data_IF_870607237999
#
_entry.id   IF_870607237999
#
_cell.length_a   1.000
_cell.length_b   1.000
_cell.length_c   1.000
_cell.angle_alpha   90.00
_cell.angle_beta   90.00
_cell.angle_gamma   90.00
#
_symmetry.space_group_name_H-M   'P 1'
#
loop_
_entity.id
_entity.type
_entity.pdbx_description
1 polymer ?
#
# COMPACT_ATOMS: atom_id res chain seq x y z
N UNK A 1 -15.46 25.83 -51.39
CA UNK A 1 -15.49 27.44 -51.64
C UNK A 1 -14.77 27.76 -51.04
N UNK A 2 -13.96 29.15 -51.58
CA UNK A 2 -13.04 30.16 -51.48
C UNK A 2 -13.71 30.90 -50.07
N UNK A 3 -13.88 31.14 -48.86
CA UNK A 3 -14.33 32.42 -48.29
C UNK A 3 -13.19 33.11 -47.55
N UNK A 4 -13.27 34.42 -47.60
CA UNK A 4 -12.48 35.48 -47.17
C UNK A 4 -12.72 36.05 -45.73
N UNK A 5 -14.17 35.96 -45.18
CA UNK A 5 -14.57 35.86 -43.97
C UNK A 5 -16.00 35.73 -44.21
N UNK A 6 -16.06 35.09 -43.04
CA UNK A 6 -17.69 35.11 -42.32
C UNK A 6 -17.84 35.48 -40.63
N UNK A 7 -18.55 36.38 -40.79
CA UNK A 7 -19.44 37.13 -39.71
C UNK A 7 -21.01 36.38 -39.21
N UNK A 8 -20.72 36.55 -37.68
CA UNK A 8 -22.15 36.24 -37.33
C UNK A 8 -22.57 34.88 -37.14
N UNK A 9 -21.65 34.01 -36.87
CA UNK A 9 -21.68 32.91 -36.48
C UNK A 9 -22.17 32.85 -34.93
N UNK A 10 -23.28 32.13 -34.49
CA UNK A 10 -23.48 32.17 -33.09
C UNK A 10 -22.05 30.88 -32.54
N UNK A 11 -21.89 31.08 -31.36
CA UNK A 11 -21.26 29.98 -30.56
C UNK A 11 -21.77 28.81 -31.74
N UNK A 12 -21.32 28.20 -31.51
CA UNK A 12 -21.56 26.33 -31.90
C UNK A 12 -20.92 25.25 -31.08
N UNK A 13 -22.10 24.52 -31.09
CA UNK A 13 -21.34 23.26 -29.88
C UNK A 13 -21.51 22.16 -30.65
N UNK A 14 -20.37 21.81 -30.83
CA UNK A 14 -19.97 20.31 -31.77
C UNK A 14 -20.54 19.07 -30.82
N UNK A 15 -21.70 18.11 -31.24
CA UNK A 15 -21.70 16.49 -30.44
C UNK A 15 -21.49 15.90 -31.48
N UNK A 16 -20.05 15.38 -30.88
CA UNK A 16 -19.69 14.01 -31.37
C UNK A 16 -19.99 12.83 -30.79
N UNK A 17 -20.77 12.02 -31.26
CA UNK A 17 -20.99 10.69 -30.95
C UNK A 17 -19.70 9.39 -31.20
N UNK A 18 -18.86 9.42 -30.46
CA UNK A 18 -18.47 8.47 -30.31
C UNK A 18 -18.72 7.19 -30.73
N UNK A 19 -17.92 7.05 -32.23
CA UNK A 19 -18.61 5.55 -32.93
C UNK A 19 -17.92 4.17 -32.34
N UNK A 20 -17.18 4.39 -31.20
CA UNK A 20 -16.06 3.44 -30.57
C UNK A 20 -16.80 2.15 -29.99
N UNK A 21 -17.02 0.86 -30.47
CA UNK A 21 -17.51 -0.52 -29.96
C UNK A 21 -17.09 -0.50 -28.88
N UNK A 22 -17.45 -0.58 -27.80
CA UNK A 22 -17.24 -1.17 -26.47
C UNK A 22 -16.30 -2.55 -26.13
N UNK A 23 -15.55 -3.05 -25.98
CA UNK A 23 -15.13 -4.36 -25.49
C UNK A 23 -15.86 -5.12 -25.07
N UNK A 24 -15.43 -6.32 -25.17
CA UNK A 24 -16.47 -7.47 -24.73
C UNK A 24 -16.77 -7.61 -23.17
N UNK A 25 -15.72 -6.75 -22.36
CA UNK A 25 -16.22 -6.86 -21.40
C UNK A 25 -16.17 -5.17 -20.97
N UNK A 26 -17.14 -3.78 -22.35
CA UNK A 26 -17.16 -2.74 -21.80
C UNK A 26 -18.38 -3.04 -21.16
N UNK A 27 -18.83 -1.98 -20.05
CA UNK A 27 -20.40 -1.98 -18.98
C UNK A 27 -20.39 -0.38 -20.12
N UNK A 28 -21.69 0.30 -19.75
CA UNK A 28 -22.30 1.54 -19.50
C UNK A 28 -21.63 2.46 -19.18
N UNK A 29 -21.30 1.80 -17.78
CA UNK A 29 -20.45 2.53 -16.73
C UNK A 29 -18.56 2.94 -17.31
N UNK A 30 -18.59 1.94 -17.84
CA UNK A 30 -17.00 2.18 -18.00
C UNK A 30 -17.01 3.33 -19.55
N UNK A 31 -17.92 3.32 -20.47
CA UNK A 31 -18.17 3.57 -21.79
C UNK A 31 -18.32 4.93 -21.84
N UNK A 32 -19.01 5.30 -20.70
CA UNK A 32 -19.46 6.33 -20.20
C UNK A 32 -18.61 7.38 -19.35
N UNK A 33 -17.35 6.85 -18.87
CA UNK A 33 -16.58 7.18 -18.10
C UNK A 33 -17.43 7.47 -16.30
N UNK A 34 -18.63 7.07 -16.39
CA UNK A 34 -19.58 7.07 -15.33
C UNK A 34 -19.31 6.44 -13.75
N UNK A 35 -18.28 4.91 -14.21
CA UNK A 35 -18.03 4.60 -13.47
C UNK A 35 -16.37 5.00 -12.68
N UNK A 36 -15.42 6.36 -13.57
CA UNK A 36 -14.39 6.51 -13.21
C UNK A 36 -15.04 7.75 -11.87
N UNK A 37 -16.17 8.91 -12.68
CA UNK A 37 -16.50 9.74 -11.73
C UNK A 37 -17.13 9.62 -10.16
N UNK A 38 -17.83 8.28 -10.03
CA UNK A 38 -18.28 7.30 -9.14
C UNK A 38 -17.41 6.87 -7.74
N UNK A 39 -16.02 6.49 -8.58
CA UNK A 39 -14.91 5.85 -8.19
C UNK A 39 -14.24 7.28 -7.53
N UNK A 40 -14.26 8.39 -7.83
CA UNK A 40 -13.55 9.45 -7.55
C UNK A 40 -14.40 10.36 -6.36
N UNK A 41 -16.07 10.30 -6.74
CA UNK A 41 -16.83 10.59 -5.81
C UNK A 41 -17.00 9.47 -4.48
N UNK A 42 -16.63 8.31 -4.75
CA UNK A 42 -16.50 7.63 -3.41
C UNK A 42 -15.23 8.07 -1.96
N UNK A 43 -14.70 8.17 -3.18
CA UNK A 43 -12.93 8.00 -2.52
C UNK A 43 -12.78 9.14 -1.85
N UNK A 44 -13.31 10.19 -2.38
CA UNK A 44 -13.33 11.74 -1.66
C UNK A 44 -14.58 12.27 -0.93
N UNK A 45 -15.53 11.72 -0.84
CA UNK A 45 -16.71 12.30 0.12
C UNK A 45 -16.71 11.34 0.77
N UNK A 46 -16.81 9.66 0.35
CA UNK A 46 -17.75 8.83 0.65
C UNK A 46 -16.76 8.34 2.36
N UNK A 47 -18.01 7.80 2.76
CA UNK A 47 -17.28 7.17 4.66
C UNK A 47 -17.45 5.92 4.22
N UNK A 48 -15.91 5.35 4.50
CA UNK A 48 -15.75 3.90 4.75
C UNK A 48 -16.41 3.39 5.88
N UNK A 49 -16.92 2.24 5.84
CA UNK A 49 -17.60 1.10 6.73
C UNK A 49 -16.53 -0.42 7.10
N UNK A 50 -16.74 -0.64 8.17
CA UNK A 50 -15.75 -1.73 8.80
C UNK A 50 -16.59 -2.89 7.83
N UNK A 51 -16.41 -4.06 7.21
CA UNK A 51 -16.81 -4.87 6.57
C UNK A 51 -17.16 -5.93 7.48
N UNK A 52 -16.47 -5.92 8.55
CA UNK A 52 -16.94 -6.86 9.76
C UNK A 52 -17.97 -6.33 10.78
N UNK A 53 -18.23 -5.34 10.91
CA UNK A 53 -19.11 -4.42 12.53
C UNK A 53 -19.98 -3.21 11.51
N UNK A 54 -19.77 -2.84 10.20
CA UNK A 54 -20.54 -1.76 10.09
C UNK A 54 -20.06 -0.45 10.45
N UNK A 55 -19.11 -0.30 11.44
CA UNK A 55 -18.39 0.75 12.16
C UNK A 55 -18.08 1.88 11.13
N UNK A 56 -17.91 3.19 11.15
CA UNK A 56 -17.25 3.94 10.44
C UNK A 56 -15.57 4.15 10.55
N UNK A 57 -14.80 3.99 9.46
CA UNK A 57 -13.12 3.57 9.25
C UNK A 57 -12.97 5.23 9.80
N UNK A 58 -12.37 5.30 10.76
CA UNK A 58 -11.45 6.49 11.94
C UNK A 58 -9.85 6.36 11.40
N UNK A 59 -9.35 7.90 12.06
CA UNK A 59 -7.83 7.35 12.07
C UNK A 59 -7.70 7.22 13.57
N UNK A 60 -6.40 6.22 13.48
CA UNK A 60 -5.74 5.99 14.99
C UNK A 60 -4.59 6.48 15.35
N UNK A 61 -3.94 6.42 16.88
CA UNK A 61 -3.18 7.05 16.93
C UNK A 61 -1.95 6.04 17.00
N UNK A 62 -0.59 6.40 16.84
CA UNK A 62 0.63 5.44 17.17
C UNK A 62 0.65 4.55 18.08
N UNK A 63 0.21 5.44 18.91
CA UNK A 63 0.10 4.60 20.62
C UNK A 63 -1.06 3.76 20.68
N UNK A 64 -2.22 3.87 19.91
CA UNK A 64 -3.12 2.80 19.81
C UNK A 64 -2.95 1.41 19.30
N UNK A 65 -1.89 1.82 17.99
CA UNK A 65 -1.55 0.39 17.41
C UNK A 65 -0.60 0.03 18.19
N UNK A 66 0.51 0.16 18.89
CA UNK A 66 1.41 0.03 19.61
C UNK A 66 0.86 -0.70 20.84
N UNK A 67 -0.27 -0.26 22.00
CA UNK A 67 -1.25 -0.92 22.41
C UNK A 67 -1.68 -2.58 21.64
N UNK A 68 -2.43 -2.13 20.61
CA UNK A 68 -2.67 -3.41 19.78
C UNK A 68 -1.66 -4.56 19.64
N UNK A 69 -0.70 -4.24 18.98
CA UNK A 69 0.88 -5.21 18.54
C UNK A 69 1.03 -5.67 20.16
N UNK A 70 1.08 -4.80 21.34
CA UNK A 70 1.93 -5.50 22.51
C UNK A 70 0.50 -6.26 22.88
N UNK A 71 -0.33 -6.00 22.54
CA UNK A 71 -1.61 -7.50 23.42
C UNK A 71 -1.79 -8.03 22.48
N UNK A 72 -1.83 -7.95 20.85
CA UNK A 72 -1.69 -9.45 19.62
C UNK A 72 -0.95 -10.13 19.68
N UNK A 73 0.34 -9.46 19.73
CA UNK A 73 1.91 -10.42 19.39
C UNK A 73 2.51 -10.81 20.84
N UNK A 74 1.85 -10.56 22.37
CA UNK A 74 2.50 -10.72 23.58
C UNK A 74 3.20 -11.96 23.34
N UNK A 75 5.31 -12.26 23.51
CA UNK A 75 5.89 -12.77 23.24
C UNK A 75 6.07 -13.77 22.09
N UNK A 76 5.13 -13.04 20.86
CA UNK A 76 6.06 -13.21 19.59
C UNK A 76 7.70 -12.37 19.17
N UNK A 77 7.89 -13.14 18.57
CA UNK A 77 9.27 -12.43 17.29
C UNK A 77 8.17 -11.45 16.00
N UNK A 78 8.57 -10.21 16.11
CA UNK A 78 7.53 -9.85 14.56
C UNK A 78 8.70 -8.74 13.68
N UNK A 79 8.25 -8.62 12.33
CA UNK A 79 9.22 -7.90 11.82
C UNK A 79 8.19 -6.67 11.50
N UNK A 80 8.41 -5.27 11.72
CA UNK A 80 7.74 -3.98 11.29
C UNK A 80 8.00 -3.68 10.09
N UNK A 81 7.43 -3.15 8.65
CA UNK A 81 7.61 -3.44 7.97
C UNK A 81 6.77 -2.06 7.33
N UNK A 82 7.55 -1.19 6.54
CA UNK A 82 7.32 0.18 5.72
C UNK A 82 6.56 0.37 4.04
N UNK A 83 5.69 0.08 3.68
CA UNK A 83 5.46 0.10 2.78
C UNK A 83 5.74 1.41 1.53
N UNK A 84 6.42 0.92 0.68
CA UNK A 84 7.39 1.85 -0.12
C UNK A 84 6.41 2.44 -1.10
N UNK A 85 5.74 0.94 -2.44
CA UNK A 85 5.48 0.75 -3.38
C UNK A 85 4.03 -0.08 -3.01
N UNK A 86 3.41 0.01 -3.66
CA UNK A 86 1.73 -0.66 -3.48
C UNK A 86 0.92 -0.97 -4.81
N UNK A 87 1.32 -2.11 -5.24
CA UNK A 87 0.49 -3.07 -6.34
C UNK A 87 0.92 -1.78 -7.96
N UNK A 88 2.39 -1.45 -8.00
CA UNK A 88 2.66 -0.39 -9.00
C UNK A 88 3.65 -1.12 -9.71
N UNK A 89 3.29 -0.65 -11.26
CA UNK A 89 4.73 -0.74 -12.21
C UNK A 89 5.38 -0.25 -12.00
N UNK A 90 6.86 -0.22 -12.21
CA UNK A 90 8.17 0.58 -12.29
C UNK A 90 9.49 0.06 -12.63
N UNK A 91 10.11 0.76 -11.87
CA UNK A 91 11.52 0.56 -12.50
C UNK A 91 12.12 0.97 -11.04
N UNK A 92 12.66 -0.12 -10.12
CA UNK A 92 12.47 0.06 -8.34
C UNK A 92 14.04 -0.04 -7.89
N UNK A 93 15.46 -0.13 -8.85
CA UNK A 93 16.48 0.15 -8.48
C UNK A 93 16.71 0.62 -6.92
N UNK A 94 16.60 2.15 -7.95
CA UNK A 94 16.62 3.37 -6.98
C UNK A 94 16.35 3.68 -5.79
N UNK A 95 15.56 2.92 -5.29
CA UNK A 95 15.00 2.21 -3.73
C UNK A 95 15.82 1.26 -2.78
N UNK A 96 16.49 0.59 -4.42
CA UNK A 96 17.51 -0.37 -3.23
C UNK A 96 18.71 0.97 -2.90
N UNK A 97 18.95 1.60 -4.15
CA UNK A 97 20.12 2.39 -3.75
C UNK A 97 20.40 3.13 -3.12
N UNK A 98 18.85 3.73 -2.41
CA UNK A 98 18.12 4.45 -1.49
C UNK A 98 18.44 3.97 -0.13
N UNK A 99 17.79 2.73 0.09
CA UNK A 99 17.58 2.22 1.37
C UNK A 99 19.29 1.68 1.51
N UNK A 100 19.93 1.44 0.98
CA UNK A 100 21.53 0.80 1.39
C UNK A 100 22.18 1.68 2.12
N UNK A 101 22.35 2.95 1.68
CA UNK A 101 23.67 3.87 2.96
C UNK A 101 22.55 4.18 4.02
N UNK A 102 21.64 3.69 4.36
CA UNK A 102 20.88 3.94 5.25
C UNK A 102 20.50 2.93 6.23
N UNK A 103 21.40 1.70 5.72
CA UNK A 103 21.47 0.64 6.52
C UNK A 103 20.56 -0.89 6.48
N UNK A 104 19.87 -0.37 5.26
CA UNK A 104 18.73 -1.64 5.01
C UNK A 104 19.19 -2.57 4.25
N UNK A 105 19.77 -3.35 4.65
CA UNK A 105 20.35 -4.67 4.09
C UNK A 105 19.05 -5.22 3.18
N UNK A 106 18.05 -5.46 3.11
CA UNK A 106 16.81 -5.68 2.48
C UNK A 106 15.98 -5.08 2.08
N UNK A 107 14.91 -5.80 1.03
CA UNK A 107 14.04 -4.70 0.44
C UNK A 107 12.54 -6.21 0.13
N UNK A 108 11.38 -6.37 0.90
CA UNK A 108 10.54 -7.12 0.79
C UNK A 108 9.89 -6.99 -0.74
N UNK A 109 9.76 -7.64 -1.36
CA UNK A 109 9.39 -7.40 -3.26
C UNK A 109 8.66 -8.35 -2.88
N UNK A 110 7.16 -8.31 -3.63
CA UNK A 110 6.21 -9.34 -3.68
C UNK A 110 6.07 -10.54 -2.81
N UNK A 111 6.73 -10.09 -0.93
CA UNK A 111 6.92 -11.13 -0.32
C UNK A 111 8.19 -11.61 -0.05
N UNK A 112 9.32 -12.10 -1.51
CA UNK A 112 10.60 -12.27 -0.74
C UNK A 112 11.10 -11.10 -0.59
N UNK A 113 12.54 -11.31 0.59
CA UNK A 113 13.36 -10.49 1.03
C UNK A 113 14.52 -10.98 0.09
N UNK A 114 14.58 -9.42 -0.86
CA UNK A 114 15.64 -9.22 -1.65
C UNK A 114 16.90 -8.80 -1.46
N UNK A 115 18.16 -8.81 -1.41
CA UNK A 115 19.31 -8.03 -0.51
C UNK A 115 19.28 -6.39 -1.62
N UNK A 116 19.41 -5.50 -0.70
CA UNK A 116 19.77 -3.84 -1.46
C UNK A 116 21.49 -3.82 -1.71
N UNK A 117 21.96 -4.93 -1.72
CA UNK A 117 23.03 -5.21 -2.62
C UNK A 117 23.35 -6.17 -3.49
N UNK A 118 23.41 -5.42 -4.84
CA UNK A 118 23.31 -6.05 -6.17
C UNK A 118 21.58 -6.40 -6.53
N UNK A 119 20.71 -5.72 -5.76
CA UNK A 119 19.59 -5.45 -6.02
C UNK A 119 18.88 -6.30 -7.69
N UNK A 120 18.14 -7.06 -7.80
CA UNK A 120 17.70 -7.76 -9.35
C UNK A 120 17.22 -7.02 -9.68
N UNK A 121 17.04 -6.78 -10.72
CA UNK A 121 16.56 -6.34 -12.04
C UNK A 121 14.72 -6.95 -11.83
N UNK A 122 14.16 -6.26 -11.33
CA UNK A 122 12.46 -6.89 -11.21
C UNK A 122 11.62 -6.32 -12.61
N UNK A 123 10.45 -7.39 -12.89
CA UNK A 123 9.79 -6.80 -13.66
C UNK A 123 9.22 -5.93 -14.14
N UNK A 124 9.75 -4.39 -14.36
CA UNK A 124 8.82 -2.84 -14.95
C UNK A 124 7.41 -2.84 -15.44
N UNK A 125 7.00 -4.59 -15.96
CA UNK A 125 5.50 -4.58 -16.60
C UNK A 125 4.36 -5.11 -15.21
N UNK A 126 5.00 -5.64 -14.83
CA UNK A 126 4.12 -6.04 -13.21
C UNK A 126 4.25 -5.47 -12.41
N UNK A 127 2.95 -5.69 -11.62
CA UNK A 127 2.39 -4.53 -10.34
C UNK A 127 3.20 -5.41 -9.45
N UNK A 128 4.28 -4.42 -8.33
CA UNK A 128 5.01 -4.53 -7.76
C UNK A 128 4.36 -4.29 -6.62
N UNK A 129 4.48 -4.74 -5.19
CA UNK A 129 4.52 -4.53 -3.68
C UNK A 129 6.14 -4.26 -3.13
N UNK A 130 6.23 -3.41 -2.88
CA UNK A 130 7.63 -3.04 -1.98
C UNK A 130 7.77 -2.77 -0.74
N UNK A 131 8.05 -2.96 -0.12
CA UNK A 131 8.10 -2.59 1.95
C UNK A 131 9.79 -2.87 2.24
N UNK A 132 9.48 -1.81 2.85
CA UNK A 132 11.12 -1.44 3.95
C UNK A 132 10.92 -2.36 4.75
N UNK A 133 11.97 -3.35 5.24
CA UNK A 133 11.92 -3.99 6.33
C UNK A 133 12.99 -3.01 7.82
N UNK A 134 12.00 -2.29 8.43
CA UNK A 134 12.55 -1.51 9.39
C UNK A 134 12.89 -1.77 10.49
N UNK A 135 12.18 -3.08 11.32
CA UNK A 135 12.68 -3.68 12.54
C UNK A 135 12.01 -4.95 12.82
N UNK A 136 13.08 -5.50 13.80
CA UNK A 136 12.73 -7.27 13.96
C UNK A 136 12.96 -7.20 14.82
N UNK A 137 12.00 -7.53 16.37
CA UNK A 137 11.88 -7.53 17.72
C UNK A 137 10.99 -8.19 17.97
N UNK A 138 11.48 -8.76 19.41
CA UNK A 138 10.80 -9.53 20.30
C UNK A 138 9.11 -8.76 21.01
N UNK A 139 8.30 -8.90 20.91
CA UNK A 139 7.35 -8.28 21.61
C UNK A 139 6.56 -7.96 22.58
N UNK A 140 7.31 -7.79 24.25
CA UNK A 140 7.16 -7.88 25.65
C UNK A 140 7.11 -6.50 26.18
N UNK A 141 6.67 -6.50 27.77
CA UNK A 141 6.97 -5.11 28.11
C UNK A 141 8.25 -4.74 28.11
N UNK A 142 9.40 -5.50 28.19
CA UNK A 142 10.70 -4.28 28.27
C UNK A 142 10.68 -4.10 27.27
N UNK A 143 10.47 -4.60 25.85
CA UNK A 143 11.03 -3.71 24.53
C UNK A 143 9.59 -2.47 24.45
N UNK A 144 8.88 -2.75 24.82
CA UNK A 144 7.94 -1.75 24.84
C UNK A 144 8.86 -0.24 24.21
N UNK A 145 9.81 0.67 24.66
CA UNK A 145 10.34 1.61 24.27
C UNK A 145 10.93 1.24 23.02
N UNK A 146 11.64 0.03 22.64
CA UNK A 146 12.46 -0.18 21.61
C UNK A 146 11.04 -0.28 20.32
N UNK A 147 9.64 -1.14 20.62
CA UNK A 147 8.41 -0.80 19.55
C UNK A 147 7.94 0.39 18.97
N UNK A 148 8.12 1.43 19.96
CA UNK A 148 7.56 2.50 19.80
C UNK A 148 8.26 3.33 18.88
N UNK A 149 9.28 2.89 19.17
CA UNK A 149 10.59 3.77 18.11
C UNK A 149 10.62 3.34 16.70
N UNK A 150 10.78 1.93 17.02
CA UNK A 150 10.43 1.06 15.34
C UNK A 150 9.23 1.80 14.74
N UNK A 151 7.73 1.75 15.52
CA UNK A 151 6.79 1.94 15.22
C UNK A 151 6.75 3.25 14.27
N UNK A 152 7.22 4.23 14.92
CA UNK A 152 7.47 5.61 15.04
C UNK A 152 8.00 5.38 13.29
N UNK A 153 9.28 4.89 13.00
CA UNK A 153 9.86 4.82 12.11
C UNK A 153 9.40 4.39 10.82
N UNK A 154 8.64 3.42 11.25
CA UNK A 154 7.70 2.38 10.33
C UNK A 154 6.87 3.26 9.43
N UNK A 155 5.86 4.19 10.35
CA UNK A 155 5.01 4.67 10.35
C UNK A 155 5.46 5.62 8.89
N UNK A 156 6.59 6.46 9.30
CA UNK A 156 7.31 7.72 8.98
C UNK A 156 7.50 7.49 7.31
N UNK A 157 8.66 6.06 6.98
CA UNK A 157 8.56 5.42 5.94
C UNK A 157 7.52 5.17 5.36
N UNK A 158 6.03 4.47 5.95
CA UNK A 158 5.16 3.74 5.40
C UNK A 158 3.98 4.87 5.13
N UNK A 159 4.30 6.10 5.48
CA UNK A 159 3.43 7.45 5.11
C UNK A 159 2.34 7.16 6.24
N UNK A 160 2.24 6.45 7.18
CA UNK A 160 1.51 6.68 8.49
C UNK A 160 1.01 4.98 7.91
N UNK A 161 1.04 4.34 7.85
CA UNK A 161 1.15 2.62 7.63
C UNK A 161 2.16 1.73 7.59
N UNK A 162 1.98 1.02 8.08
CA UNK A 162 2.91 -0.40 9.00
C UNK A 162 2.42 -1.62 8.80
N UNK A 163 2.60 -2.47 7.92
CA UNK A 163 2.45 -4.21 7.88
C UNK A 163 3.28 -4.93 8.99
N UNK A 164 2.95 -5.65 9.58
CA UNK A 164 3.64 -6.73 10.35
C UNK A 164 3.14 -7.49 10.30
N UNK A 165 4.55 -8.18 10.17
CA UNK A 165 5.02 -9.56 9.55
C UNK A 165 4.96 -10.82 11.44
N UNK A 166 4.42 -11.16 11.18
CA UNK A 166 4.38 -12.55 12.36
C UNK A 166 4.74 -13.71 11.99
N UNK A 167 5.13 -15.16 13.03
CA UNK A 167 5.43 -16.43 12.68
C UNK A 167 6.47 -16.33 11.36
N UNK A 168 7.39 -15.42 11.83
CA UNK A 168 8.87 -15.73 10.76
C UNK A 168 10.00 -16.20 11.71
N UNK A 169 9.77 -17.36 12.61
CA UNK A 169 11.09 -18.18 13.13
C UNK A 169 11.47 -18.94 11.91
N UNK A 170 11.07 -19.39 10.74
CA UNK A 170 12.03 -19.80 9.40
C UNK A 170 12.37 -18.69 8.70
N UNK A 171 12.04 -17.65 8.88
CA UNK A 171 12.50 -16.36 7.80
C UNK A 171 14.28 -16.43 7.56
N UNK A 172 14.55 -16.30 8.85
CA UNK A 172 16.18 -16.20 8.37
C UNK A 172 16.47 -17.17 8.08
N UNK A 173 16.37 -18.60 8.69
CA UNK A 173 17.17 -19.60 7.70
C UNK A 173 16.41 -20.01 5.73
N UNK A 174 15.85 -18.93 5.72
CA UNK A 174 15.01 -19.36 4.47
C UNK A 174 16.02 -18.10 3.73
N UNK A 175 16.16 -16.96 4.09
CA UNK A 175 17.08 -15.84 3.69
C UNK A 175 18.81 -16.38 3.68
N UNK A 176 18.79 -17.05 4.63
CA UNK A 176 20.20 -17.72 5.03
C UNK A 176 20.87 -18.48 3.70
N UNK A 177 19.66 -19.52 3.51
CA UNK A 177 19.61 -20.69 1.98
C UNK A 177 19.53 -19.77 0.88
N UNK A 178 18.82 -18.59 0.65
CA UNK A 178 18.40 -18.27 -0.61
C UNK A 178 17.29 -18.55 -1.16
N UNK A 179 16.47 -19.36 -0.02
CA UNK A 179 14.99 -20.13 -0.36
C UNK A 179 13.77 -18.70 -0.38
N UNK A 180 13.31 -18.86 -1.55
CA UNK A 180 11.90 -18.07 -1.66
C UNK A 180 11.14 -18.04 -0.25
N UNK A 181 11.26 -16.31 -0.02
CA UNK A 181 10.39 -16.12 0.99
C UNK A 181 8.86 -15.79 1.09
N UNK A 182 8.45 -15.86 0.21
CA UNK A 182 6.98 -15.38 0.05
C UNK A 182 6.56 -16.57 0.23
N UNK A 183 5.73 -16.09 1.40
CA UNK A 183 4.41 -16.97 2.05
C UNK A 183 4.83 -17.34 3.22
N UNK A 184 6.15 -16.83 3.83
CA UNK A 184 6.48 -16.91 5.13
C UNK A 184 6.14 -16.02 6.31
N UNK A 185 5.18 -16.09 7.07
CA UNK A 185 4.94 -15.28 8.09
C UNK A 185 3.02 -14.85 7.64
N UNK A 186 2.38 -14.46 8.53
CA UNK A 186 1.13 -13.42 8.46
C UNK A 186 1.64 -12.04 8.56
N UNK A 187 0.96 -11.44 7.55
CA UNK A 187 1.45 -10.04 7.72
C UNK A 187 -0.26 -9.26 7.82
N UNK A 188 -0.48 -8.51 8.71
CA UNK A 188 -1.50 -7.61 9.27
C UNK A 188 -1.06 -5.96 8.98
N UNK A 189 -2.09 -5.33 8.66
CA UNK A 189 -1.54 -3.95 7.72
C UNK A 189 -1.97 -3.44 9.16
N UNK A 190 -1.54 -2.46 9.35
CA UNK A 190 -2.04 -1.11 10.60
C UNK A 190 -1.76 0.62 10.17
N UNK A 191 -2.80 1.29 10.29
CA UNK A 191 -3.02 2.59 9.81
C UNK A 191 -3.40 3.36 10.60
N UNK A 192 -2.26 4.77 10.74
CA UNK A 192 -3.15 6.04 11.27
C UNK A 192 -4.21 6.82 10.69
N UNK A 193 -4.10 6.50 9.17
CA UNK A 193 -5.40 7.11 9.14
C UNK A 193 -6.67 6.57 8.58
N UNK A 194 -6.77 5.44 8.48
CA UNK A 194 -7.94 4.30 8.39
C UNK A 194 -7.98 2.76 9.30
N UNK A 195 -8.90 2.97 10.17
CA UNK A 195 -8.47 1.75 11.17
C UNK A 195 -10.42 1.69 11.98
N UNK A 196 -10.98 0.55 11.85
CA UNK A 196 -12.36 0.19 12.60
C UNK A 196 -12.06 0.57 13.72
N UNK A 197 -12.97 1.50 14.40
CA UNK A 197 -12.54 1.56 16.15
C UNK A 197 -12.90 0.79 17.07
N UNK A 198 -13.86 -0.63 16.49
CA UNK A 198 -14.61 -1.49 17.18
C UNK A 198 -13.37 -2.87 16.98
N UNK A 199 -13.24 -3.13 15.83
CA UNK A 199 -12.53 -4.28 16.37
C UNK A 199 -10.92 -4.56 15.20
N UNK A 200 -10.48 -2.72 15.71
CA UNK A 200 -9.11 -2.21 14.98
C UNK A 200 -8.56 -2.82 13.99
N UNK A 201 -9.52 -3.23 12.95
CA UNK A 201 -9.14 -3.60 11.54
C UNK A 201 -8.55 -2.33 10.52
N UNK A 202 -7.51 -2.50 10.27
CA UNK A 202 -6.61 -1.38 9.64
C UNK A 202 -7.31 -1.91 7.65
N UNK A 203 -6.92 -0.15 6.93
CA UNK A 203 -7.52 -0.47 5.38
C UNK A 203 -6.61 -0.05 4.82
N UNK A 204 -6.63 -0.03 3.66
CA UNK A 204 -5.24 0.96 3.17
C UNK A 204 -5.71 1.89 2.64
N UNK A 205 -5.01 2.66 2.03
CA UNK A 205 -5.62 4.15 1.53
C UNK A 205 -6.14 3.41 -0.09
N UNK A 206 -7.59 4.41 -0.19
CA UNK A 206 -8.15 4.27 -1.18
C UNK A 206 -7.70 5.05 -2.25
N UNK A 207 -7.29 4.66 -3.46
CA UNK A 207 -6.91 4.71 -4.68
C UNK A 207 -7.26 5.21 -5.91
N UNK A 208 -7.73 6.39 -6.15
CA UNK A 208 -9.18 6.39 -7.00
C UNK A 208 -9.02 5.87 -8.79
#
# INVERSE_FOLDING_TARGET
PEVDAVYGIPPTVAIEQRLSRGGRKSTVGTTTEVWHFLRLLYVKLGTQHCIHDGAAVQPQTPDSIAAQLLKNFAGQHIGLLAPLVMARKGVYTELADWARPRGYTHLRVDGNFLPTTNFPRIDRFKEHTIELPVASLDVSPENEAQLRTALADALTHGKGVVHVLSSIGTLAAAMESGAPTAGIGHLQVYSTKRACPVCATSYAELDP
#
